data_IF_805881360841
#
_entry.id   IF_805881360841
#
_cell.length_a   1.000
_cell.length_b   1.000
_cell.length_c   1.000
_cell.angle_alpha   90.00
_cell.angle_beta   90.00
_cell.angle_gamma   90.00
#
_symmetry.space_group_name_H-M   'P 1'
#
loop_
_entity.id
_entity.type
_entity.pdbx_description
1 polymer ?
#
# COMPACT_ATOMS: atom_id res chain seq x y z
N UNK A 1 -4.54 3.79 -2.14
CA UNK A 1 -3.81 3.40 -3.65
C UNK A 1 -3.63 2.70 -4.60
N UNK A 2 -4.03 2.40 -5.51
CA UNK A 2 -4.13 1.15 -6.28
C UNK A 2 -3.29 0.20 -6.15
N UNK A 3 -1.90 0.56 -6.13
CA UNK A 3 -1.05 -0.14 -5.76
C UNK A 3 0.34 0.35 -5.21
N UNK A 4 1.03 -0.43 -4.09
CA UNK A 4 2.27 0.59 -3.11
C UNK A 4 3.42 0.55 -3.85
N UNK A 5 3.56 1.32 -4.28
CA UNK A 5 5.02 1.60 -5.09
C UNK A 5 5.82 0.70 -4.40
N UNK A 6 7.02 0.30 -5.22
CA UNK A 6 8.00 -0.38 -4.47
C UNK A 6 9.15 0.56 -4.08
N UNK A 7 8.96 1.59 -4.48
CA UNK A 7 10.49 2.67 -3.49
C UNK A 7 9.83 2.84 -2.32
N UNK A 8 8.62 2.83 -2.24
CA UNK A 8 8.32 2.82 -0.18
C UNK A 8 8.68 1.42 0.16
N UNK A 9 8.25 0.32 -0.55
CA UNK A 9 8.64 -0.63 0.45
C UNK A 9 10.44 -1.05 0.42
N UNK A 10 11.11 -0.21 -0.64
CA UNK A 10 12.43 -0.89 0.19
C UNK A 10 12.95 0.72 0.59
N UNK A 11 12.36 1.70 1.06
CA UNK A 11 12.65 2.80 2.02
C UNK A 11 12.45 2.57 3.70
N UNK A 12 11.72 1.17 3.65
CA UNK A 12 11.33 0.14 5.02
C UNK A 12 12.84 -0.47 5.46
N UNK A 13 13.08 0.70 6.63
CA UNK A 13 14.30 0.21 7.52
C UNK A 13 13.64 -1.66 7.87
N UNK A 14 14.57 -2.00 8.46
CA UNK A 14 14.47 -3.33 9.14
C UNK A 14 13.79 -3.01 10.57
N UNK A 15 12.87 -3.91 11.12
CA UNK A 15 11.69 -3.93 11.80
C UNK A 15 10.76 -2.85 11.84
N UNK A 16 11.19 -2.25 10.89
CA UNK A 16 9.85 -0.99 10.37
C UNK A 16 7.90 -1.34 10.04
N UNK A 17 7.52 -0.65 10.21
CA UNK A 17 6.46 -0.94 9.79
C UNK A 17 5.79 0.39 8.99
N UNK A 18 5.10 -0.05 7.47
CA UNK A 18 4.22 0.85 7.24
C UNK A 18 2.80 0.39 6.81
N UNK A 19 1.78 1.38 6.88
CA UNK A 19 0.52 1.44 6.77
C UNK A 19 0.17 2.03 5.50
N UNK A 20 -0.89 0.87 4.65
CA UNK A 20 -1.11 1.70 3.43
C UNK A 20 -2.60 1.25 3.23
N UNK A 21 -3.51 2.04 3.25
CA UNK A 21 -5.00 1.54 2.20
C UNK A 21 -4.94 1.98 0.68
N UNK A 22 -5.21 0.37 0.57
CA UNK A 22 -5.31 -0.37 -0.80
C UNK A 22 -6.89 -0.08 -1.21
N UNK A 23 -7.27 0.64 -2.43
CA UNK A 23 -8.24 0.78 -3.49
C UNK A 23 -9.13 1.70 -2.97
N UNK A 24 -9.88 2.15 -3.34
CA UNK A 24 -11.24 3.24 -3.37
C UNK A 24 -12.43 2.70 -2.54
N UNK A 25 -12.88 4.44 -2.43
CA UNK A 25 -14.06 4.31 -1.68
C UNK A 25 -14.29 3.18 -0.55
N UNK A 26 -15.25 2.53 -1.05
CA UNK A 26 -15.73 1.29 0.19
C UNK A 26 -15.42 0.27 -0.28
N UNK A 27 -13.88 -0.16 -1.34
CA UNK A 27 -13.41 -1.31 -1.42
C UNK A 27 -12.28 -1.34 -0.70
N UNK A 28 -12.18 -0.11 -0.08
CA UNK A 28 -10.59 0.37 0.68
C UNK A 28 -10.50 -0.67 1.78
N UNK A 29 -8.95 -1.55 1.66
CA UNK A 29 -7.94 -2.56 2.78
C UNK A 29 -7.29 -1.58 3.14
N UNK A 30 -7.23 -1.33 4.73
CA UNK A 30 -5.79 -1.31 4.95
C UNK A 30 -5.29 -2.58 5.05
N UNK A 31 -3.77 -2.33 5.31
CA UNK A 31 -2.79 -3.50 5.03
C UNK A 31 -1.55 -2.75 5.65
N UNK A 32 -1.32 -3.51 6.42
CA UNK A 32 0.23 -3.33 6.93
C UNK A 32 1.53 -4.38 7.12
N UNK A 33 2.61 -3.33 6.14
CA UNK A 33 3.67 -4.19 5.53
C UNK A 33 4.77 -3.91 7.07
N UNK A 34 5.44 -4.57 7.34
CA UNK A 34 6.46 -5.07 8.14
C UNK A 34 7.97 -5.33 7.59
N UNK A 35 8.96 -4.82 8.06
CA UNK A 35 10.20 -5.33 7.36
C UNK A 35 10.95 -6.69 8.73
N UNK A 36 11.24 -7.75 8.24
CA UNK A 36 11.79 -8.77 8.95
C UNK A 36 12.72 -9.79 8.27
N UNK A 37 13.98 -9.97 8.38
CA UNK A 37 15.18 -10.73 8.18
C UNK A 37 15.41 -10.30 6.71
N UNK A 38 15.52 -8.29 6.44
CA UNK A 38 15.46 -8.01 4.41
C UNK A 38 13.84 -8.40 4.20
N UNK A 39 12.59 -9.19 4.27
CA UNK A 39 11.99 -9.58 3.84
C UNK A 39 10.86 -8.67 4.26
N UNK A 40 10.20 -7.87 3.23
CA UNK A 40 9.22 -7.17 3.81
C UNK A 40 7.79 -8.01 2.90
N UNK A 41 6.83 -8.30 4.89
CA UNK A 41 5.90 -9.04 4.44
C UNK A 41 4.60 -8.50 4.85
N UNK A 42 3.10 -8.28 4.33
CA UNK A 42 1.98 -7.10 4.31
C UNK A 42 0.71 -8.13 4.72
N UNK A 43 0.32 -8.05 5.48
CA UNK A 43 -0.74 -8.19 5.94
C UNK A 43 -2.52 -7.27 5.90
N UNK A 44 -3.48 -8.02 6.03
CA UNK A 44 -4.81 -7.28 5.49
C UNK A 44 -5.36 -7.17 7.04
N UNK A 45 -5.23 -5.74 7.50
CA UNK A 45 -5.87 -5.36 9.26
C UNK A 45 -7.39 -5.56 8.69
N UNK A 46 -8.22 -4.53 8.15
CA UNK A 46 -9.41 -4.04 8.14
C UNK A 46 -9.88 -3.42 6.96
N UNK A 47 -11.33 -3.11 6.93
CA UNK A 47 -11.29 -2.61 6.02
C UNK A 47 -11.40 -0.90 6.73
N UNK A 48 -10.87 -0.26 5.13
CA UNK A 48 -11.00 1.23 5.33
C UNK A 48 -11.72 2.10 4.00
N UNK A 49 -12.73 3.06 4.33
CA UNK A 49 -12.80 3.68 3.40
C UNK A 49 -12.38 5.52 3.80
N UNK A 50 -11.51 5.63 2.85
CA UNK A 50 -10.63 6.82 3.10
C UNK A 50 -10.40 7.65 1.81
N UNK A 51 -10.25 9.16 1.66
CA UNK A 51 -10.13 9.58 0.34
C UNK A 51 -8.81 9.77 -0.20
N UNK A 52 -8.47 8.91 -1.81
CA UNK A 52 -7.03 8.80 -2.10
C UNK A 52 -6.35 9.53 -1.74
N UNK A 53 -5.33 9.17 -1.64
CA UNK A 53 -4.01 10.48 -1.62
C UNK A 53 -3.64 11.13 -3.49
N UNK A 54 -3.65 12.21 -3.04
CA UNK A 54 -3.24 12.90 -4.62
C UNK A 54 -1.84 12.44 -4.92
N UNK A 55 -1.93 12.46 -6.59
CA UNK A 55 -0.40 11.61 -6.97
C UNK A 55 -0.29 10.43 -7.00
N UNK A 56 -0.97 9.43 -6.26
CA UNK A 56 -1.02 8.30 -5.81
C UNK A 56 -2.55 7.56 -6.55
N UNK A 57 -2.66 7.94 -7.98
CA UNK A 57 -3.50 7.43 -8.47
C UNK A 57 -2.53 6.11 -9.54
N UNK A 58 -3.39 4.93 -10.29
CA UNK A 58 -2.26 4.17 -11.03
C UNK A 58 -1.99 5.03 -12.41
N UNK A 59 -0.95 4.90 -12.98
CA UNK A 59 -1.06 5.62 -14.11
C UNK A 59 -1.91 4.61 -15.17
N UNK A 60 -2.75 5.71 -16.03
CA UNK A 60 -3.24 5.11 -17.06
C UNK A 60 -2.12 4.44 -18.24
N UNK A 61 -2.60 2.81 -17.80
CA UNK A 61 -1.87 2.75 -18.77
C UNK A 61 -2.84 1.54 -19.74
N UNK A 62 -2.53 1.52 -21.31
CA UNK A 62 -3.26 1.20 -22.31
C UNK A 62 -3.85 -0.12 -21.96
N UNK A 63 -4.86 -0.74 -21.75
CA UNK A 63 -5.47 -2.42 -21.79
C UNK A 63 -6.28 -2.57 -22.83
N UNK A 64 -5.56 -3.84 -23.50
CA UNK A 64 -5.94 -4.19 -24.80
C UNK A 64 -7.01 -5.28 -24.82
#
# INVERSE_FOLDING_TARGET
VEEVPPALLDQLAEDGRLVVVEGQGNSGVARLFFKAGGVVTGRRAFNAAIKPLPGFERAHAFEF
#
